data_IF_806105325919
#
_entry.id   IF_806105325919
#
_cell.length_a   1.000
_cell.length_b   1.000
_cell.length_c   1.000
_cell.angle_alpha   90.00
_cell.angle_beta   90.00
_cell.angle_gamma   90.00
#
_symmetry.space_group_name_H-M   'P 1'
#
loop_
_entity.id
_entity.type
_entity.pdbx_description
1 polymer ?
#
# COMPACT_ATOMS: atom_id res chain seq x y z
N UNK A 1 -37.69 -46.29 38.21
CA UNK A 1 -38.07 -45.78 37.08
C UNK A 1 -39.38 -44.61 36.90
N UNK A 2 -40.66 -44.94 38.01
CA UNK A 2 -41.29 -43.94 38.19
C UNK A 2 -41.00 -42.64 38.79
N UNK A 3 -40.04 -42.72 39.99
CA UNK A 3 -39.58 -41.62 40.92
C UNK A 3 -38.72 -40.92 40.68
N UNK A 4 -37.99 -41.53 39.25
CA UNK A 4 -36.83 -40.22 38.56
C UNK A 4 -37.37 -39.57 37.62
N UNK A 5 -38.37 -40.51 37.03
CA UNK A 5 -39.23 -39.79 35.94
C UNK A 5 -40.17 -38.62 36.57
N UNK A 6 -40.60 -38.73 37.88
CA UNK A 6 -41.30 -37.11 38.83
C UNK A 6 -40.40 -36.55 38.68
N UNK A 7 -39.38 -36.79 39.34
CA UNK A 7 -37.86 -35.52 39.87
C UNK A 7 -37.43 -35.21 38.44
N UNK A 8 -37.63 -35.72 37.43
CA UNK A 8 -37.15 -34.98 36.10
C UNK A 8 -38.07 -33.77 35.93
N UNK A 9 -39.64 -34.43 35.61
CA UNK A 9 -40.89 -33.59 35.32
C UNK A 9 -40.94 -32.34 36.48
N UNK A 10 -40.89 -32.58 37.36
CA UNK A 10 -41.12 -31.46 38.50
C UNK A 10 -39.56 -30.60 38.17
N UNK A 11 -38.60 -30.84 37.91
CA UNK A 11 -37.32 -29.60 37.66
C UNK A 11 -37.57 -29.31 35.75
N UNK A 12 -38.40 -29.95 35.16
CA UNK A 12 -38.72 -29.24 34.25
C UNK A 12 -40.00 -27.99 34.29
N UNK A 13 -40.94 -28.70 34.84
CA UNK A 13 -41.75 -27.70 35.13
C UNK A 13 -41.36 -26.77 35.93
N UNK A 14 -40.61 -26.66 36.90
CA UNK A 14 -40.03 -25.49 37.76
C UNK A 14 -39.19 -24.62 37.07
N UNK A 15 -38.48 -25.24 35.72
CA UNK A 15 -38.00 -24.00 34.14
C UNK A 15 -39.26 -23.90 33.80
N UNK A 16 -39.63 -24.44 33.44
CA UNK A 16 -40.78 -23.99 32.26
C UNK A 16 -41.63 -22.87 32.92
N UNK A 17 -42.22 -22.61 34.29
CA UNK A 17 -43.23 -21.80 34.88
C UNK A 17 -42.12 -20.44 35.03
N UNK A 18 -40.74 -20.57 35.78
CA UNK A 18 -39.93 -19.90 36.28
C UNK A 18 -38.87 -18.92 35.40
N UNK A 19 -38.32 -19.55 34.25
CA UNK A 19 -37.42 -19.24 33.72
C UNK A 19 -37.75 -18.91 32.08
N UNK A 20 -38.38 -19.72 31.36
CA UNK A 20 -38.92 -19.28 29.78
C UNK A 20 -39.31 -17.84 29.39
N UNK A 21 -39.41 -17.05 30.61
CA UNK A 21 -39.98 -15.42 30.37
C UNK A 21 -38.28 -15.00 30.16
N UNK A 22 -37.33 -15.58 30.53
CA UNK A 22 -35.52 -15.13 30.33
C UNK A 22 -35.40 -14.91 29.27
N UNK A 23 -34.98 -13.81 28.85
CA UNK A 23 -34.21 -13.35 27.03
C UNK A 23 -33.33 -14.83 27.21
N UNK A 24 -33.61 -15.65 25.56
CA UNK A 24 -32.88 -17.03 25.50
C UNK A 24 -33.27 -18.08 25.65
N UNK A 25 -34.05 -17.87 26.64
CA UNK A 25 -34.31 -19.36 27.60
C UNK A 25 -35.18 -20.09 26.69
N UNK A 26 -34.62 -21.41 26.28
CA UNK A 26 -35.33 -21.99 25.88
C UNK A 26 -36.64 -22.76 26.98
N UNK A 27 -37.63 -23.61 26.26
CA UNK A 27 -38.25 -24.20 26.66
C UNK A 27 -37.85 -25.91 27.37
N UNK A 28 -37.96 -25.73 28.79
CA UNK A 28 -36.90 -27.61 29.01
C UNK A 28 -37.25 -28.65 28.85
N UNK A 29 -36.84 -29.69 28.11
CA UNK A 29 -37.30 -31.17 28.07
C UNK A 29 -36.32 -31.70 28.57
N UNK A 30 -37.16 -33.23 29.19
CA UNK A 30 -36.45 -34.24 29.20
C UNK A 30 -35.94 -35.07 28.09
N UNK A 31 -34.73 -35.08 28.35
CA UNK A 31 -34.08 -35.70 27.54
C UNK A 31 -32.95 -37.04 28.20
N UNK A 32 -33.07 -38.10 27.86
CA UNK A 32 -32.52 -39.15 28.56
C UNK A 32 -32.74 -39.05 30.05
N UNK A 33 -31.71 -39.14 31.10
CA UNK A 33 -31.69 -38.83 32.08
C UNK A 33 -31.15 -37.96 32.81
N UNK A 34 -31.61 -36.77 32.11
CA UNK A 34 -31.83 -35.45 32.47
C UNK A 34 -32.80 -34.17 31.57
N UNK A 35 -33.02 -33.19 32.58
CA UNK A 35 -33.64 -32.37 32.38
C UNK A 35 -33.10 -31.07 31.05
N UNK A 36 -33.05 -30.79 29.84
CA UNK A 36 -32.61 -30.09 29.24
C UNK A 36 -32.88 -28.65 28.82
N UNK A 37 -32.06 -27.49 28.98
CA UNK A 37 -32.39 -26.43 28.39
C UNK A 37 -31.32 -25.61 27.72
N UNK A 38 -31.66 -24.46 26.61
CA UNK A 38 -30.68 -23.36 26.54
C UNK A 38 -30.69 -22.17 26.83
N UNK A 39 -30.03 -21.68 26.71
CA UNK A 39 -29.79 -20.04 26.79
C UNK A 39 -28.74 -19.99 25.42
N UNK A 40 -29.93 -18.99 24.41
CA UNK A 40 -28.89 -18.95 23.10
C UNK A 40 -29.74 -17.27 22.61
N UNK A 41 -28.43 -16.86 22.28
CA UNK A 41 -28.42 -15.27 21.57
C UNK A 41 -27.48 -14.96 20.86
N UNK A 42 -27.19 -13.67 20.26
CA UNK A 42 -26.93 -14.15 18.47
C UNK A 42 -25.44 -13.67 19.28
N UNK A 43 -24.75 -13.90 20.14
CA UNK A 43 -23.20 -14.38 20.40
C UNK A 43 -22.75 -15.95 20.90
N UNK A 44 -23.75 -16.62 21.44
CA UNK A 44 -23.56 -17.58 21.96
C UNK A 44 -24.67 -18.49 22.12
N UNK A 45 -24.69 -19.75 22.16
CA UNK A 45 -25.63 -21.04 23.07
C UNK A 45 -25.03 -21.50 23.77
N UNK A 46 -25.83 -22.02 24.93
CA UNK A 46 -25.23 -22.92 25.90
C UNK A 46 -26.05 -23.74 26.27
N UNK A 47 -26.40 -25.29 26.44
CA UNK A 47 -26.84 -25.61 26.84
C UNK A 47 -26.60 -26.40 28.15
N UNK A 48 -27.77 -26.58 29.48
CA UNK A 48 -28.10 -26.93 30.60
C UNK A 48 -28.65 -28.13 30.44
N UNK A 49 -27.73 -29.00 31.47
CA UNK A 49 -28.31 -30.07 31.65
C UNK A 49 -28.43 -30.48 33.24
N UNK A 50 -29.46 -31.07 33.20
CA UNK A 50 -29.77 -30.88 35.01
C UNK A 50 -29.91 -32.79 34.99
N UNK A 51 -29.18 -33.25 36.32
CA UNK A 51 -29.78 -34.82 36.14
C UNK A 51 -30.71 -34.91 37.59
N UNK A 52 -31.47 -36.33 38.12
CA UNK A 52 -32.11 -36.32 39.14
C UNK A 52 -31.44 -35.71 40.64
N UNK A 53 -29.66 -35.77 40.65
CA UNK A 53 -28.92 -35.58 41.41
C UNK A 53 -28.81 -34.16 41.82
N UNK A 54 -29.86 -33.25 40.82
CA UNK A 54 -29.56 -31.99 40.80
C UNK A 54 -27.71 -31.45 40.41
N UNK A 55 -27.24 -32.29 39.90
CA UNK A 55 -25.95 -31.61 39.32
C UNK A 55 -25.94 -31.00 37.62
N UNK A 56 -25.58 -30.11 37.69
CA UNK A 56 -25.45 -29.34 35.96
C UNK A 56 -24.40 -29.09 35.76
N UNK A 57 -24.93 -29.68 34.72
CA UNK A 57 -23.50 -29.28 33.58
C UNK A 57 -23.85 -28.45 32.73
N UNK A 58 -22.91 -27.52 31.81
CA UNK A 58 -22.75 -26.86 31.10
C UNK A 58 -22.30 -27.06 29.80
N UNK A 59 -23.07 -27.16 28.64
CA UNK A 59 -22.05 -27.69 27.44
C UNK A 59 -22.70 -26.60 26.06
N UNK A 60 -21.94 -25.68 25.55
CA UNK A 60 -21.40 -24.69 24.49
C UNK A 60 -21.38 -25.98 23.05
N UNK A 61 -21.95 -25.27 22.14
CA UNK A 61 -22.14 -26.32 20.81
C UNK A 61 -21.02 -25.98 19.75
N UNK A 62 -20.10 -24.62 20.20
CA UNK A 62 -19.10 -24.41 19.38
C UNK A 62 -17.69 -24.15 20.84
N UNK A 63 -16.80 -24.17 20.31
CA UNK A 63 -15.17 -23.70 20.94
C UNK A 63 -15.30 -21.80 20.67
N UNK A 64 -15.73 -21.39 20.18
CA UNK A 64 -16.14 -19.98 19.47
C UNK A 64 -16.90 -19.42 20.64
N UNK A 65 -17.80 -19.90 20.91
CA UNK A 65 -19.47 -20.09 22.04
C UNK A 65 -18.68 -19.51 23.32
N UNK A 66 -17.62 -20.32 23.97
CA UNK A 66 -17.47 -20.34 25.03
C UNK A 66 -16.42 -19.41 25.48
N UNK A 67 -15.85 -18.92 24.37
CA UNK A 67 -14.60 -17.39 24.17
C UNK A 67 -15.41 -16.42 24.64
N UNK A 68 -16.57 -15.88 24.28
CA UNK A 68 -17.33 -15.18 24.95
C UNK A 68 -17.80 -14.59 26.52
N UNK A 69 -18.45 -16.19 26.85
CA UNK A 69 -18.54 -16.25 28.33
C UNK A 69 -17.56 -16.39 29.10
N UNK A 70 -15.75 -16.79 28.47
CA UNK A 70 -14.32 -16.94 29.05
C UNK A 70 -13.93 -15.54 29.05
N UNK A 71 -14.00 -14.75 28.02
CA UNK A 71 -13.57 -13.06 28.64
C UNK A 71 -14.66 -12.92 29.38
N UNK A 72 -15.87 -12.79 29.94
CA UNK A 72 -16.22 -12.00 31.07
C UNK A 72 -15.70 -12.86 32.22
N UNK A 73 -15.71 -14.41 32.16
CA UNK A 73 -14.88 -14.77 33.57
C UNK A 73 -13.94 -14.66 33.77
N UNK A 74 -12.84 -13.85 32.47
CA UNK A 74 -11.48 -14.10 32.93
C UNK A 74 -10.74 -15.64 33.09
N UNK A 75 -11.40 -16.55 32.40
CA UNK A 75 -11.02 -17.79 32.25
C UNK A 75 -11.11 -18.42 30.88
N UNK A 76 -10.28 -19.45 30.70
CA UNK A 76 -10.71 -20.44 29.46
C UNK A 76 -11.99 -21.56 29.56
N UNK A 77 -12.88 -21.41 28.89
CA UNK A 77 -13.90 -22.83 29.51
C UNK A 77 -13.58 -24.02 28.32
N UNK A 78 -13.98 -25.05 29.10
CA UNK A 78 -13.96 -25.78 28.65
C UNK A 78 -15.75 -26.22 27.50
N UNK A 79 -15.72 -27.11 27.04
CA UNK A 79 -16.96 -27.19 25.61
C UNK A 79 -17.97 -27.77 26.81
N UNK A 80 -17.40 -28.98 27.44
CA UNK A 80 -18.19 -28.79 28.96
C UNK A 80 -17.69 -29.26 30.05
N UNK A 81 -18.39 -28.48 30.80
CA UNK A 81 -17.73 -28.27 32.76
C UNK A 81 -19.48 -28.17 33.61
N UNK A 82 -18.77 -29.37 34.59
CA UNK A 82 -19.72 -29.28 35.50
C UNK A 82 -20.09 -28.06 36.47
N UNK A 83 -20.69 -27.50 36.87
CA UNK A 83 -20.78 -25.82 37.22
C UNK A 83 -21.77 -26.19 38.60
N UNK A 84 -22.23 -27.39 38.93
CA UNK A 84 -22.88 -27.36 40.66
C UNK A 84 -23.34 -29.06 40.83
N UNK A 85 -22.76 -29.33 41.52
CA UNK A 85 -22.93 -30.58 41.89
C UNK A 85 -22.55 -30.65 43.81
N UNK A 86 -23.17 -31.60 44.39
CA UNK A 86 -23.17 -32.31 45.86
C UNK A 86 -23.53 -30.79 46.58
N UNK A 87 -24.72 -29.83 46.00
CA UNK A 87 -24.96 -28.69 46.76
C UNK A 87 -24.00 -27.59 47.07
N UNK A 88 -23.06 -27.43 45.62
CA UNK A 88 -22.02 -26.86 45.55
C UNK A 88 -21.67 -26.57 44.28
N UNK A 89 -21.21 -25.07 44.33
CA UNK A 89 -20.58 -24.66 42.87
C UNK A 89 -18.84 -25.54 42.80
N UNK A 90 -19.05 -26.23 41.14
CA UNK A 90 -17.75 -26.68 40.96
C UNK A 90 -16.97 -25.82 40.38
N UNK A 91 -17.46 -24.63 39.62
CA UNK A 91 -16.14 -23.89 39.12
C UNK A 91 -15.85 -22.22 39.94
N UNK A 92 -14.89 -21.54 39.35
CA UNK A 92 -14.81 -20.41 40.16
C UNK A 92 -15.29 -19.58 40.01
N UNK A 93 -15.61 -19.12 38.53
CA UNK A 93 -16.20 -18.48 37.99
C UNK A 93 -17.75 -18.22 38.00
N UNK A 94 -18.01 -18.93 38.47
CA UNK A 94 -20.02 -18.91 38.80
C UNK A 94 -19.65 -19.04 40.36
N UNK A 95 -19.73 -18.02 41.17
CA UNK A 95 -20.25 -18.34 42.42
C UNK A 95 -21.60 -18.45 42.40
N UNK A 96 -21.60 -19.70 43.47
CA UNK A 96 -23.21 -20.04 43.71
C UNK A 96 -23.61 -20.02 44.96
N UNK A 97 -24.44 -19.19 45.37
CA UNK A 97 -24.30 -18.33 47.02
C UNK A 97 -25.45 -19.74 47.61
N UNK A 98 -26.68 -20.40 46.76
CA UNK A 98 -27.83 -21.36 47.45
C UNK A 98 -27.44 -22.70 47.01
N UNK A 99 -28.29 -23.40 47.76
CA UNK A 99 -28.34 -25.41 47.80
C UNK A 99 -29.70 -24.89 47.31
N UNK A 100 -30.77 -24.04 47.11
CA UNK A 100 -31.82 -24.27 46.22
C UNK A 100 -31.81 -24.14 44.80
N UNK A 101 -32.09 -25.44 44.16
CA UNK A 101 -32.06 -25.39 42.89
C UNK A 101 -32.70 -24.07 42.02
N UNK A 102 -34.08 -23.62 42.24
CA UNK A 102 -34.48 -22.68 41.65
C UNK A 102 -33.48 -21.27 41.98
N UNK A 103 -32.99 -21.00 43.35
CA UNK A 103 -32.18 -20.09 43.14
C UNK A 103 -30.66 -20.22 42.52
N UNK A 104 -30.11 -21.20 42.48
CA UNK A 104 -28.97 -21.79 41.73
C UNK A 104 -28.77 -21.42 39.97
N UNK A 105 -30.39 -21.49 39.55
CA UNK A 105 -30.82 -21.79 37.96
C UNK A 105 -31.14 -20.15 37.85
N UNK A 106 -31.17 -19.51 38.59
CA UNK A 106 -31.63 -18.15 38.86
C UNK A 106 -30.01 -17.27 38.36
N UNK A 107 -29.10 -17.75 39.56
CA UNK A 107 -27.89 -16.85 39.75
C UNK A 107 -27.01 -17.45 38.29
N UNK A 108 -27.26 -18.65 37.85
CA UNK A 108 -26.44 -19.32 36.62
C UNK A 108 -27.31 -18.37 35.32
N UNK A 109 -28.17 -18.55 35.40
CA UNK A 109 -29.18 -16.89 34.02
C UNK A 109 -28.48 -16.16 33.78
N UNK A 110 -28.25 -15.67 35.02
CA UNK A 110 -28.26 -14.10 35.52
C UNK A 110 -26.94 -13.70 34.82
N UNK A 111 -26.24 -14.84 35.14
CA UNK A 111 -24.70 -15.06 35.09
C UNK A 111 -24.65 -14.67 33.39
N UNK A 112 -25.22 -15.54 32.43
CA UNK A 112 -25.05 -15.46 30.75
C UNK A 112 -25.98 -14.20 30.59
N UNK A 113 -27.32 -13.84 30.92
CA UNK A 113 -27.20 -12.67 30.64
C UNK A 113 -26.28 -11.59 31.37
N UNK A 114 -25.40 -11.45 32.15
CA UNK A 114 -24.89 -10.42 32.41
C UNK A 114 -23.48 -10.44 31.26
N UNK A 115 -22.93 -11.65 31.44
CA UNK A 115 -21.71 -11.91 30.29
C UNK A 115 -22.39 -11.16 28.63
N UNK A 116 -23.33 -11.58 28.36
CA UNK A 116 -23.84 -11.04 26.92
C UNK A 116 -24.38 -9.61 26.99
N UNK A 117 -24.57 -9.33 27.76
CA UNK A 117 -24.23 -7.94 27.99
C UNK A 117 -23.44 -7.30 27.97
N UNK A 118 -22.18 -7.36 28.40
CA UNK A 118 -21.06 -7.39 28.81
C UNK A 118 -20.37 -7.15 27.17
N UNK A 119 -20.24 -8.30 27.09
CA UNK A 119 -19.68 -8.71 25.49
C UNK A 119 -20.19 -8.04 24.15
N UNK A 120 -21.58 -8.33 24.19
CA UNK A 120 -22.68 -7.57 23.03
C UNK A 120 -22.01 -6.34 22.24
N UNK A 121 -22.05 -5.38 23.10
CA UNK A 121 -21.41 -4.08 22.29
C UNK A 121 -19.73 -4.40 21.45
N UNK A 122 -18.92 -4.62 22.35
CA UNK A 122 -17.33 -4.91 21.85
C UNK A 122 -17.46 -6.12 20.90
N UNK A 123 -18.21 -6.72 20.91
CA UNK A 123 -17.75 -7.76 19.68
C UNK A 123 -18.41 -7.83 18.79
N UNK A 124 -19.73 -6.71 18.46
CA UNK A 124 -20.19 -6.20 17.09
C UNK A 124 -19.03 -5.21 16.73
N UNK A 125 -18.64 -4.04 17.76
CA UNK A 125 -17.47 -3.01 17.07
C UNK A 125 -16.29 -3.49 16.16
N UNK A 126 -15.77 -4.83 16.99
CA UNK A 126 -14.94 -5.49 16.75
C UNK A 126 -15.09 -6.06 15.20
N UNK A 127 -16.15 -6.66 15.23
CA UNK A 127 -17.02 -7.00 13.57
C UNK A 127 -16.62 -6.34 12.77
N UNK A 128 -17.98 -4.99 13.30
CA UNK A 128 -17.76 -3.72 12.29
C UNK A 128 -16.40 -3.39 11.57
N UNK A 129 -15.22 -3.45 12.79
CA UNK A 129 -14.40 -2.95 12.49
C UNK A 129 -13.77 -4.21 11.45
N UNK A 130 -13.42 -5.20 11.68
CA UNK A 130 -13.01 -6.08 10.51
C UNK A 130 -13.50 -6.14 9.15
N UNK A 131 -14.83 -5.65 9.39
CA UNK A 131 -15.69 -5.72 7.92
C UNK A 131 -15.74 -4.69 7.14
N UNK A 132 -15.09 -3.34 7.99
CA UNK A 132 -15.23 -2.31 7.50
C UNK A 132 -13.34 -2.46 7.03
N UNK A 133 -12.25 -3.11 7.47
CA UNK A 133 -10.78 -3.17 6.60
C UNK A 133 -11.16 -3.99 5.89
N UNK A 134 -11.63 -4.81 5.81
CA UNK A 134 -11.83 -6.01 4.59
C UNK A 134 -12.94 -5.10 3.42
N UNK A 135 -13.69 -4.02 3.54
CA UNK A 135 -13.81 -3.31 2.58
C UNK A 135 -13.18 -2.43 1.80
N UNK A 136 -12.09 -1.61 2.92
CA UNK A 136 -11.50 -0.63 2.48
C UNK A 136 -10.00 -1.57 1.44
N UNK A 137 -10.15 -2.72 2.08
CA UNK A 137 -8.79 -3.72 1.37
C UNK A 137 -9.51 -3.59 0.16
N UNK A 138 -10.38 -4.32 -0.07
CA UNK A 138 -11.15 -4.75 -1.49
C UNK A 138 -11.78 -3.34 -2.66
N UNK A 139 -11.40 -2.42 -1.93
CA UNK A 139 -11.75 -1.33 -2.77
C UNK A 139 -10.16 -1.02 -3.31
N UNK A 140 -9.84 -0.87 -2.51
CA UNK A 140 -8.13 -0.33 -2.28
C UNK A 140 -7.61 -1.07 -3.97
N UNK A 141 -7.80 -2.20 -3.89
CA UNK A 141 -7.34 -3.82 -4.52
C UNK A 141 -8.25 -3.33 -6.02
N UNK A 142 -9.59 -3.70 -6.03
CA UNK A 142 -10.08 -2.61 -7.39
C UNK A 142 -9.62 -1.02 -8.10
N UNK A 143 -9.51 -0.42 -7.20
CA UNK A 143 -8.53 0.84 -7.47
C UNK A 143 -7.61 0.50 -8.51
N UNK A 144 -6.71 -0.34 -7.92
CA UNK A 144 -5.51 -1.03 -8.23
C UNK A 144 -5.83 -1.45 -9.72
N UNK A 145 -6.25 -2.58 -9.80
CA UNK A 145 -6.68 -3.33 -10.50
C UNK A 145 -7.56 -2.20 -11.80
N UNK A 146 -8.42 -1.46 -11.89
CA UNK A 146 -8.93 -0.51 -12.92
C UNK A 146 -7.84 0.18 -13.08
N UNK A 147 -7.00 0.84 -12.46
CA UNK A 147 -5.81 1.57 -12.94
C UNK A 147 -4.48 1.36 -13.27
N UNK A 148 -4.32 -0.36 -13.52
CA UNK A 148 -3.76 -0.86 -14.02
C UNK A 148 -4.12 -1.00 -15.44
N UNK A 149 -5.74 -1.77 -15.48
CA UNK A 149 -5.93 -2.05 -16.83
C UNK A 149 -6.15 -0.59 -17.57
N UNK A 150 -6.63 0.66 -17.52
CA UNK A 150 -6.79 2.01 -18.02
C UNK A 150 -5.12 2.37 -18.15
N UNK A 151 -4.43 2.09 -17.50
CA UNK A 151 -2.78 2.38 -17.61
C UNK A 151 -2.47 1.36 -18.75
N UNK A 152 -2.44 0.10 -18.95
CA UNK A 152 -2.20 -0.97 -19.45
C UNK A 152 -2.34 -0.75 -21.24
N UNK A 153 -4.55 -0.31 -21.27
CA UNK A 153 -4.82 -0.11 -22.60
C UNK A 153 -4.22 1.35 -23.00
N UNK A 154 -4.09 2.37 -22.43
CA UNK A 154 -3.35 4.12 -23.02
C UNK A 154 -2.25 3.69 -22.95
N UNK A 155 -1.14 2.65 -22.78
CA UNK A 155 0.18 2.78 -22.92
C UNK A 155 0.30 1.88 -23.65
N UNK A 156 -0.45 0.90 -24.15
CA UNK A 156 -0.36 -0.58 -25.51
C UNK A 156 -0.30 0.24 -27.22
N UNK A 157 0.84 0.63 -27.45
CA UNK A 157 1.12 0.80 -28.82
C UNK A 157 1.31 2.28 -29.02
N UNK A 158 1.82 2.82 -27.73
CA UNK A 158 1.97 4.28 -26.95
C UNK A 158 3.37 4.25 -26.68
N UNK A 159 3.53 3.48 -25.46
CA UNK A 159 4.77 3.36 -24.61
C UNK A 159 5.81 2.54 -25.36
N UNK A 160 7.33 2.96 -25.88
CA UNK A 160 8.46 2.84 -26.30
C UNK A 160 8.59 1.93 -25.06
N UNK A 161 9.87 0.29 -25.63
CA UNK A 161 10.62 -0.37 -24.71
C UNK A 161 11.56 0.28 -24.18
N UNK A 162 12.04 0.37 -23.36
CA UNK A 162 13.62 1.05 -22.80
C UNK A 162 14.44 0.81 -24.05
N UNK A 163 14.84 -0.10 -24.98
CA UNK A 163 16.01 0.03 -25.92
C UNK A 163 15.58 0.81 -26.73
N UNK A 164 14.01 0.53 -27.28
CA UNK A 164 13.03 1.19 -28.54
C UNK A 164 13.61 3.00 -28.01
N UNK A 165 13.36 3.12 -27.03
CA UNK A 165 13.71 4.96 -26.55
C UNK A 165 14.75 5.26 -26.56
N UNK A 166 15.87 4.33 -26.40
CA UNK A 166 17.47 4.51 -26.75
C UNK A 166 17.53 4.61 -28.18
N UNK A 167 17.03 3.88 -28.74
CA UNK A 167 17.05 3.49 -30.78
C UNK A 167 16.17 4.79 -31.11
N UNK A 168 15.45 4.98 -30.78
CA UNK A 168 14.75 6.32 -30.80
C UNK A 168 14.98 7.62 -30.86
N UNK A 169 16.14 8.04 -29.82
CA UNK A 169 16.90 9.07 -29.62
C UNK A 169 18.08 9.31 -30.30
N UNK A 170 18.44 8.32 -31.11
CA UNK A 170 19.50 7.99 -32.01
C UNK A 170 19.24 8.60 -33.10
N UNK A 171 17.97 8.04 -33.83
CA UNK A 171 17.59 7.72 -34.86
C UNK A 171 16.58 8.79 -35.36
N UNK A 172 16.60 9.96 -34.51
CA UNK A 172 15.31 10.85 -34.63
C UNK A 172 15.69 12.19 -34.15
N UNK A 173 17.40 12.42 -34.08
CA UNK A 173 18.11 13.74 -33.34
C UNK A 173 16.55 14.11 -32.20
N UNK A 174 16.20 13.49 -31.51
CA UNK A 174 15.22 13.67 -30.24
C UNK A 174 16.31 14.11 -29.17
N UNK A 175 15.83 15.33 -28.20
CA UNK A 175 16.06 15.31 -26.69
C UNK A 175 15.43 14.51 -26.24
N UNK A 176 15.22 14.76 -24.75
CA UNK A 176 14.50 13.57 -23.82
C UNK A 176 14.18 14.55 -22.74
N UNK A 177 13.21 14.32 -22.15
CA UNK A 177 12.30 14.43 -20.90
C UNK A 177 11.88 13.76 -20.16
N UNK A 178 12.34 13.28 -18.70
CA UNK A 178 11.61 12.10 -18.27
C UNK A 178 10.57 12.76 -17.04
N UNK A 179 10.12 11.81 -16.73
CA UNK A 179 8.99 11.79 -15.96
C UNK A 179 8.91 10.86 -14.76
N UNK A 180 9.23 11.08 -13.69
CA UNK A 180 9.30 9.88 -12.76
C UNK A 180 7.94 10.47 -11.69
N UNK A 181 8.42 9.67 -10.39
CA UNK A 181 7.19 9.95 -9.39
C UNK A 181 7.25 11.63 -8.90
N UNK A 182 8.74 12.34 -8.88
CA UNK A 182 8.86 13.37 -8.55
C UNK A 182 8.25 14.45 -9.47
N UNK A 183 8.52 14.42 -11.55
CA UNK A 183 7.76 14.99 -11.77
C UNK A 183 6.31 14.52 -11.66
N UNK A 184 5.68 13.65 -11.60
CA UNK A 184 4.35 13.52 -11.82
C UNK A 184 3.54 13.88 -10.57
N UNK A 185 4.34 13.88 -9.42
CA UNK A 185 3.57 14.86 -8.39
C UNK A 185 3.92 16.75 -8.46
N UNK A 186 4.87 17.18 -8.43
CA UNK A 186 4.85 18.46 -9.08
C UNK A 186 4.06 18.60 -10.35
N UNK A 187 3.25 17.56 -11.22
CA UNK A 187 2.58 18.03 -12.24
C UNK A 187 0.98 17.90 -11.94
N UNK A 188 0.54 16.93 -10.55
CA UNK A 188 -0.83 17.06 -10.13
C UNK A 188 -1.11 17.68 -8.91
N UNK A 189 0.47 17.97 -7.74
CA UNK A 189 -0.09 18.11 -6.84
C UNK A 189 0.76 19.74 -6.09
N UNK A 190 -0.08 20.52 -5.52
CA UNK A 190 0.43 22.02 -4.59
C UNK A 190 1.33 22.04 -3.62
N UNK A 191 1.56 21.37 -3.29
CA UNK A 191 2.93 20.93 -2.24
C UNK A 191 4.42 20.26 -2.88
N UNK A 192 4.80 20.07 -3.84
CA UNK A 192 6.27 20.01 -4.33
C UNK A 192 6.55 18.57 -4.20
N UNK A 193 7.86 18.25 -4.02
CA UNK A 193 8.20 17.12 -4.16
C UNK A 193 9.83 16.83 -3.60
N UNK A 194 10.55 16.18 -2.27
CA UNK A 194 11.50 16.40 -1.61
C UNK A 194 12.62 17.06 -1.95
N UNK A 195 13.23 17.75 -3.08
CA UNK A 195 13.93 18.71 -3.42
C UNK A 195 13.54 19.69 -3.81
N UNK A 196 12.35 20.00 -4.28
CA UNK A 196 11.87 21.03 -5.23
C UNK A 196 10.38 21.41 -4.59
N UNK A 197 10.40 22.51 -4.20
CA UNK A 197 9.12 23.12 -3.78
C UNK A 197 8.11 23.58 -5.22
N UNK A 198 6.97 23.51 -4.39
CA UNK A 198 6.11 23.48 -5.18
C UNK A 198 6.16 25.12 -5.93
N UNK A 199 5.55 25.19 -7.35
CA UNK A 199 5.02 26.87 -8.17
C UNK A 199 4.15 26.44 -9.32
N UNK A 200 3.45 27.44 -9.28
CA UNK A 200 2.63 27.14 -10.30
C UNK A 200 3.14 26.93 -11.91
N UNK A 201 4.02 27.68 -11.89
CA UNK A 201 4.89 28.45 -13.33
C UNK A 201 5.71 26.43 -13.43
N UNK A 202 6.63 26.21 -12.78
CA UNK A 202 7.07 25.20 -12.41
C UNK A 202 5.70 23.64 -12.92
N UNK A 203 4.92 23.70 -12.46
CA UNK A 203 3.51 23.08 -12.43
C UNK A 203 2.81 23.33 -14.16
N UNK A 204 2.83 24.55 -14.35
CA UNK A 204 2.62 24.86 -16.03
C UNK A 204 3.43 24.01 -16.70
N UNK A 205 4.71 24.28 -16.85
CA UNK A 205 5.61 24.00 -17.85
C UNK A 205 5.90 22.60 -17.78
N UNK A 206 5.58 22.08 -17.06
CA UNK A 206 5.84 20.18 -16.61
C UNK A 206 4.27 20.02 -17.57
N UNK A 207 3.29 20.04 -17.02
CA UNK A 207 1.97 19.89 -18.05
C UNK A 207 1.89 20.61 -19.65
N UNK A 208 2.83 21.37 -19.83
CA UNK A 208 2.96 21.97 -21.24
C UNK A 208 3.95 21.07 -22.13
N UNK A 209 4.68 20.16 -21.08
CA UNK A 209 5.82 19.36 -21.85
C UNK A 209 5.21 18.20 -22.00
N UNK A 210 3.92 17.76 -21.44
CA UNK A 210 3.24 16.23 -21.58
C UNK A 210 2.59 16.79 -22.05
N UNK A 211 1.90 18.08 -22.99
CA UNK A 211 0.74 18.14 -24.13
C UNK A 211 1.76 18.47 -25.46
N UNK A 212 2.86 19.08 -25.66
CA UNK A 212 3.57 19.47 -26.40
C UNK A 212 4.90 18.94 -27.20
N UNK A 213 5.08 18.41 -28.00
CA UNK A 213 6.63 18.06 -28.71
C UNK A 213 7.28 18.99 -29.17
N UNK A 214 7.85 19.75 -27.77
CA UNK A 214 9.51 20.37 -28.43
C UNK A 214 10.47 19.66 -28.97
N UNK A 215 10.39 18.76 -29.75
CA UNK A 215 11.53 18.35 -30.45
C UNK A 215 11.96 17.43 -29.22
N UNK A 216 11.37 17.04 -28.59
CA UNK A 216 11.62 16.13 -27.28
C UNK A 216 11.02 14.65 -26.97
N UNK A 217 11.25 13.89 -26.74
CA UNK A 217 10.53 12.38 -26.46
C UNK A 217 10.57 12.68 -24.87
N UNK A 218 8.87 12.68 -24.66
CA UNK A 218 8.12 12.45 -23.54
C UNK A 218 8.73 11.23 -22.64
N UNK A 219 8.97 10.99 -22.05
CA UNK A 219 9.10 9.64 -21.39
C UNK A 219 8.48 9.59 -19.62
N UNK A 220 7.96 8.82 -19.52
CA UNK A 220 6.97 7.90 -18.30
C UNK A 220 7.30 6.66 -17.87
N UNK A 221 7.67 6.22 -16.46
CA UNK A 221 7.42 5.48 -16.45
C UNK A 221 6.10 4.23 -16.67
N UNK A 222 6.73 3.18 -17.22
CA UNK A 222 5.62 1.60 -16.95
C UNK A 222 4.64 1.42 -16.12
N UNK A 223 3.76 0.39 -16.48
CA UNK A 223 3.16 -0.54 -15.26
C UNK A 223 4.85 -1.23 -14.77
N UNK A 224 4.74 -1.50 -13.76
CA UNK A 224 5.47 -2.51 -12.84
C UNK A 224 4.68 -3.34 -11.71
N UNK A 225 3.82 -4.25 -12.47
CA UNK A 225 3.00 -5.38 -11.62
C UNK A 225 3.71 -5.89 -9.99
N UNK A 226 4.95 -6.22 -10.18
CA UNK A 226 5.56 -6.44 -9.15
C UNK A 226 5.88 -5.53 -8.40
N UNK A 227 6.16 -4.55 -8.32
CA UNK A 227 6.91 -3.24 -7.83
C UNK A 227 5.75 -2.52 -6.79
N UNK A 228 5.21 -2.96 -5.27
CA UNK A 228 4.38 -1.98 -4.93
C UNK A 228 4.46 -0.58 -4.50
N UNK A 229 5.71 0.05 -4.56
CA UNK A 229 5.81 1.21 -4.52
C UNK A 229 4.78 2.15 -6.00
N UNK A 230 5.23 1.74 -7.39
CA UNK A 230 4.44 2.19 -8.19
C UNK A 230 2.83 1.82 -8.78
N UNK A 231 2.23 0.44 -7.93
CA UNK A 231 1.67 -0.15 -7.79
C UNK A 231 0.60 1.22 -6.95
N UNK A 232 0.94 1.57 -5.79
CA UNK A 232 0.32 2.14 -4.92
C UNK A 232 0.35 4.09 -5.47
N UNK A 233 1.61 4.25 -6.16
CA UNK A 233 1.21 5.37 -6.70
C UNK A 233 0.35 5.68 -8.14
N UNK A 234 0.98 4.83 -8.61
CA UNK A 234 -0.32 5.13 -10.02
C UNK A 234 -2.07 4.93 -9.33
N UNK A 235 -1.87 4.09 -8.57
CA UNK A 235 -3.51 4.15 -8.26
C UNK A 235 -3.93 5.62 -7.83
N UNK A 236 -2.91 6.74 -7.05
CA UNK A 236 -3.26 7.73 -6.86
C UNK A 236 -2.95 8.95 -7.72
N UNK A 237 -2.03 8.63 -8.55
CA UNK A 237 -1.64 9.56 -9.51
C UNK A 237 -2.06 9.48 -11.08
N UNK A 238 -2.57 8.37 -11.53
CA UNK A 238 -2.67 7.80 -13.03
C UNK A 238 -4.22 8.85 -13.56
N UNK A 239 -5.11 8.58 -13.31
CA UNK A 239 -5.94 9.35 -13.35
C UNK A 239 -6.00 11.20 -13.48
N UNK A 240 -5.15 11.36 -12.73
CA UNK A 240 -4.89 12.80 -12.66
C UNK A 240 -3.84 13.22 -13.40
N UNK A 241 -2.65 12.44 -13.79
CA UNK A 241 -1.74 12.42 -14.86
C UNK A 241 -2.25 12.53 -16.05
N UNK A 242 -3.01 11.02 -16.27
CA UNK A 242 -3.02 11.07 -17.96
C UNK A 242 -4.28 12.12 -18.63
N UNK A 243 -4.84 13.03 -18.29
CA UNK A 243 -5.62 13.62 -19.10
C UNK A 243 -4.57 14.83 -19.64
N UNK A 244 -3.14 14.63 -19.26
CA UNK A 244 -2.44 15.84 -20.18
C UNK A 244 -1.52 15.43 -20.88
N UNK A 245 -1.81 13.78 -21.34
CA UNK A 245 -1.03 13.23 -22.41
C UNK A 245 -1.84 12.70 -23.22
N UNK A 246 -3.41 13.13 -23.62
CA UNK A 246 -4.40 13.20 -24.24
C UNK A 246 -3.90 12.76 -26.01
N UNK A 247 -2.63 13.72 -26.15
CA UNK A 247 -2.18 13.76 -27.60
C UNK A 247 -0.87 13.38 -27.67
N UNK A 248 -0.15 12.66 -26.56
CA UNK A 248 0.80 11.84 -26.92
C UNK A 248 0.41 10.53 -27.40
N UNK A 249 1.01 10.55 -28.70
CA UNK A 249 1.35 9.13 -28.86
C UNK A 249 2.33 8.25 -29.50
N UNK A 250 3.26 8.99 -29.03
CA UNK A 250 4.68 7.89 -28.38
C UNK A 250 5.18 8.74 -27.15
N UNK A 251 5.37 7.61 -26.41
CA UNK A 251 5.79 8.38 -25.60
C UNK A 251 6.89 6.98 -24.84
N UNK A 252 8.10 7.67 -24.27
CA UNK A 252 8.79 6.71 -24.10
C UNK A 252 9.53 6.40 -22.52
N UNK A 253 10.47 5.53 -22.30
CA UNK A 253 10.44 4.77 -20.68
C UNK A 253 11.26 5.53 -20.13
N UNK A 254 10.88 6.41 -18.90
CA UNK A 254 11.78 7.12 -18.22
C UNK A 254 12.68 6.61 -17.47
N UNK A 255 12.47 4.43 -16.94
CA UNK A 255 13.66 3.92 -16.43
C UNK A 255 14.60 3.70 -17.90
N UNK A 256 14.75 4.25 -18.49
CA UNK A 256 15.57 4.44 -19.42
C UNK A 256 16.94 4.71 -18.59
N UNK A 257 17.25 5.62 -17.45
CA UNK A 257 18.45 6.20 -16.76
C UNK A 257 18.01 5.48 -15.12
N UNK A 258 17.50 4.42 -15.06
CA UNK A 258 17.37 3.75 -13.77
C UNK A 258 17.98 2.68 -13.66
N UNK A 259 17.94 2.08 -12.79
CA UNK A 259 18.78 0.39 -12.35
C UNK A 259 18.11 -0.26 -13.29
N UNK A 260 16.75 -0.43 -13.74
CA UNK A 260 16.48 -1.44 -14.79
C UNK A 260 16.50 -1.09 -16.27
N UNK A 261 17.24 -0.40 -16.37
CA UNK A 261 18.10 -0.63 -17.97
C UNK A 261 19.21 -1.56 -17.95
N UNK A 262 20.05 -1.06 -16.97
CA UNK A 262 21.38 -2.18 -16.52
C UNK A 262 20.95 -3.97 -16.28
N UNK A 263 19.92 -3.52 -14.76
CA UNK A 263 19.42 -5.20 -14.91
C UNK A 263 19.07 -5.97 -16.19
N UNK A 264 18.03 -5.67 -17.07
CA UNK A 264 17.59 -5.67 -17.87
C UNK A 264 18.33 -6.26 -19.45
N UNK A 265 19.19 -5.20 -19.68
CA UNK A 265 19.67 -4.76 -20.50
C UNK A 265 21.52 -4.99 -20.60
N UNK A 266 21.88 -4.85 -19.57
CA UNK A 266 23.32 -5.09 -19.70
C UNK A 266 24.09 -4.48 -19.87
N UNK A 267 25.37 -4.40 -20.84
CA UNK A 267 26.17 -3.97 -21.82
C UNK A 267 25.60 -3.19 -23.09
N UNK A 268 24.43 -3.76 -23.08
CA UNK A 268 23.72 -3.45 -24.73
C UNK A 268 23.22 -2.01 -24.48
N UNK A 269 22.78 -1.94 -23.23
CA UNK A 269 22.20 -0.39 -22.80
C UNK A 269 23.71 0.55 -22.71
N UNK A 270 24.62 0.08 -22.34
CA UNK A 270 25.63 0.66 -21.87
C UNK A 270 26.45 1.17 -23.37
N UNK A 271 26.12 0.54 -24.44
CA UNK A 271 26.51 0.79 -25.79
C UNK A 271 25.58 1.87 -26.56
N UNK A 272 24.41 1.48 -26.09
CA UNK A 272 23.28 2.55 -26.86
C UNK A 272 23.35 4.21 -25.84
N UNK A 273 23.98 3.98 -25.18
CA UNK A 273 23.83 5.16 -24.35
C UNK A 273 25.04 6.28 -25.04
N UNK A 274 26.35 5.39 -25.00
CA UNK A 274 27.75 5.90 -25.33
C UNK A 274 27.47 6.24 -26.80
N UNK A 275 26.60 5.63 -27.93
CA UNK A 275 26.46 6.25 -28.97
C UNK A 275 26.20 7.37 -29.29
N UNK A 276 25.09 7.88 -28.13
CA UNK A 276 24.73 9.37 -28.10
C UNK A 276 25.53 10.35 -27.71
N UNK A 277 26.37 10.52 -27.48
CA UNK A 277 27.63 11.00 -27.39
C UNK A 277 28.91 10.84 -27.95
N UNK A 278 29.09 9.44 -28.48
CA UNK A 278 30.22 9.46 -29.18
C UNK A 278 30.88 10.20 -30.11
N UNK A 279 32.24 10.89 -29.46
CA UNK A 279 32.47 11.71 -30.43
C UNK A 279 32.32 13.14 -30.15
N UNK A 280 31.56 13.57 -28.99
CA UNK A 280 30.69 14.94 -29.06
C UNK A 280 31.15 15.61 -28.01
N UNK A 281 31.26 17.04 -28.28
CA UNK A 281 31.26 18.01 -27.11
C UNK A 281 30.42 18.08 -26.52
N UNK A 282 30.26 17.64 -25.09
CA UNK A 282 29.28 17.75 -24.26
C UNK A 282 29.31 18.70 -22.98
N UNK A 283 27.83 18.84 -23.35
CA UNK A 283 27.67 20.24 -21.92
C UNK A 283 27.04 19.75 -20.53
N UNK A 284 27.53 19.32 -19.45
CA UNK A 284 26.88 18.58 -18.25
C UNK A 284 26.32 19.53 -17.16
N UNK A 285 24.88 19.11 -17.19
CA UNK A 285 24.28 20.54 -16.13
C UNK A 285 23.88 19.45 -15.02
N UNK A 286 24.35 19.75 -13.52
CA UNK A 286 24.29 19.58 -12.53
C UNK A 286 24.07 20.30 -11.24
N UNK A 287 23.49 19.40 -10.15
CA UNK A 287 23.28 20.47 -9.08
C UNK A 287 24.35 20.29 -8.28
N UNK A 288 25.07 21.58 -7.25
CA UNK A 288 26.13 22.05 -6.56
C UNK A 288 26.16 20.56 -5.46
N UNK A 289 27.13 20.07 -5.26
CA UNK A 289 27.56 18.65 -3.99
C UNK A 289 26.44 17.42 -4.37
N UNK A 290 26.36 17.40 -5.35
CA UNK A 290 25.53 16.68 -5.96
C UNK A 290 26.61 15.10 -6.46
N UNK A 291 26.22 13.93 -6.44
CA UNK A 291 26.78 12.69 -6.86
C UNK A 291 26.79 12.37 -8.00
N UNK A 292 26.51 13.57 -9.11
CA UNK A 292 26.87 13.61 -10.08
C UNK A 292 28.54 13.57 -10.60
N UNK A 293 29.08 12.62 -11.34
CA UNK A 293 30.62 12.63 -11.84
C UNK A 293 30.78 12.96 -13.33
N UNK A 294 31.04 13.79 -13.81
CA UNK A 294 31.36 14.39 -15.48
C UNK A 294 32.39 13.66 -15.47
N UNK A 295 33.14 13.16 -15.26
CA UNK A 295 34.34 12.01 -15.39
C UNK A 295 34.08 10.33 -15.81
N UNK A 296 33.05 9.94 -15.08
CA UNK A 296 32.72 8.77 -15.10
C UNK A 296 32.51 8.21 -16.79
N UNK A 297 33.05 6.76 -16.53
CA UNK A 297 33.52 6.18 -17.70
C UNK A 297 32.24 5.63 -18.94
N UNK A 298 30.69 5.86 -18.62
CA UNK A 298 29.45 6.27 -19.53
C UNK A 298 30.34 7.31 -20.50
N UNK A 299 30.78 8.78 -19.93
CA UNK A 299 31.33 9.26 -20.93
C UNK A 299 32.63 9.60 -21.60
N UNK A 300 33.40 8.24 -21.39
CA UNK A 300 35.40 8.21 -21.57
C UNK A 300 35.36 8.26 -22.97
N UNK A 301 34.02 8.18 -24.13
CA UNK A 301 34.06 8.64 -25.70
C UNK A 301 33.76 9.76 -26.15
N UNK A 302 33.15 10.78 -25.29
CA UNK A 302 33.22 12.32 -25.51
C UNK A 302 34.51 12.87 -26.15
N UNK A 303 34.45 14.45 -27.05
CA UNK A 303 35.25 14.74 -27.35
C UNK A 303 35.82 15.76 -26.53
N UNK A 304 35.20 16.43 -25.99
CA UNK A 304 35.45 17.30 -24.71
C UNK A 304 33.90 17.54 -24.31
N UNK A 305 34.04 18.44 -22.19
CA UNK A 305 33.45 17.89 -21.42
C UNK A 305 33.21 19.30 -20.87
N UNK A 306 32.27 19.99 -20.50
CA UNK A 306 32.04 21.42 -19.53
C UNK A 306 31.07 21.14 -18.61
N UNK A 307 31.06 21.58 -17.61
CA UNK A 307 29.74 21.59 -16.34
C UNK A 307 29.55 22.84 -15.89
N UNK A 308 27.88 22.91 -15.85
CA UNK A 308 27.20 24.17 -15.89
C UNK A 308 26.59 23.56 -13.87
N UNK A 309 26.47 24.02 -12.83
CA UNK A 309 25.95 23.89 -11.78
C UNK A 309 25.11 24.53 -11.63
N UNK A 310 24.09 24.40 -11.15
CA UNK A 310 22.85 24.84 -10.37
C UNK A 310 22.71 24.54 -9.04
N UNK A 311 22.13 24.62 -8.22
CA UNK A 311 21.45 24.93 -6.80
C UNK A 311 21.37 22.91 -6.86
N UNK A 312 21.13 22.70 -5.45
CA UNK A 312 20.95 20.96 -5.56
C UNK A 312 19.33 20.75 -4.89
N UNK A 313 18.94 21.72 -4.07
CA UNK A 313 17.49 21.99 -3.94
C UNK A 313 16.76 23.36 -4.64
N UNK A 314 15.27 23.17 -4.99
CA UNK A 314 14.77 24.30 -5.51
C UNK A 314 15.40 24.70 -6.76
N UNK A 315 15.86 23.94 -7.49
CA UNK A 315 16.81 24.22 -8.80
C UNK A 315 16.33 25.22 -9.75
N UNK A 316 15.07 24.94 -9.63
CA UNK A 316 13.79 25.80 -10.70
C UNK A 316 13.92 27.23 -10.31
N UNK A 317 14.66 27.47 -9.17
CA UNK A 317 14.47 29.12 -9.17
C UNK A 317 15.45 29.86 -9.60
N UNK A 318 16.41 28.69 -10.29
CA UNK A 318 17.92 29.14 -11.11
C UNK A 318 18.10 28.77 -12.85
N UNK A 319 16.91 28.46 -12.91
CA UNK A 319 16.43 27.70 -14.73
C UNK A 319 16.85 28.95 -15.57
N UNK A 320 16.49 29.99 -15.22
CA UNK A 320 16.60 30.57 -16.20
C UNK A 320 18.15 30.99 -16.50
N UNK A 321 19.47 31.33 -15.45
CA UNK A 321 20.24 31.60 -15.45
C UNK A 321 20.75 30.31 -16.03
N UNK A 322 20.73 29.12 -15.57
CA UNK A 322 21.14 27.98 -15.90
C UNK A 322 21.18 27.85 -17.66
N UNK A 323 19.78 28.28 -17.72
CA UNK A 323 19.33 27.98 -19.36
C UNK A 323 20.22 28.86 -20.48
N UNK A 324 20.24 30.50 -19.90
CA UNK A 324 21.12 31.46 -20.36
C UNK A 324 22.54 31.10 -20.32
N UNK A 325 23.43 30.43 -19.19
CA UNK A 325 24.75 29.81 -19.26
C UNK A 325 24.66 28.75 -20.26
N UNK A 326 23.83 27.42 -20.35
CA UNK A 326 23.77 26.81 -20.91
C UNK A 326 23.97 26.79 -22.92
N UNK A 327 22.85 28.20 -23.47
CA UNK A 327 23.64 28.90 -24.36
C UNK A 327 24.39 29.54 -24.97
N UNK A 328 25.30 30.26 -23.90
CA UNK A 328 26.00 31.07 -23.90
C UNK A 328 27.79 30.30 -23.86
N UNK A 329 27.55 28.80 -24.20
CA UNK A 329 28.64 27.81 -24.57
C UNK A 329 28.97 27.40 -26.02
N UNK A 330 29.96 27.96 -26.63
CA UNK A 330 29.80 27.88 -28.11
C UNK A 330 30.18 25.89 -28.22
N UNK A 331 29.68 25.58 -29.81
CA UNK A 331 30.26 24.57 -30.35
C UNK A 331 29.74 23.24 -29.29
N UNK A 332 28.95 23.29 -28.55
CA UNK A 332 28.23 22.18 -27.68
C UNK A 332 27.15 21.49 -28.44
N UNK A 333 27.19 20.36 -28.73
CA UNK A 333 26.77 19.07 -29.32
C UNK A 333 25.23 18.75 -28.84
N UNK A 334 25.71 18.61 -27.63
CA UNK A 334 24.36 17.51 -26.89
C UNK A 334 24.57 18.56 -25.46
N UNK A 335 23.42 18.53 -24.46
CA UNK A 335 23.77 18.74 -23.18
C UNK A 335 22.95 17.38 -22.22
N UNK A 336 23.83 17.33 -20.95
CA UNK A 336 23.60 15.97 -20.92
C UNK A 336 23.58 16.35 -18.97
N UNK A 337 21.87 16.19 -19.05
CA UNK A 337 21.94 16.98 -17.51
C UNK A 337 20.83 15.64 -16.47
N UNK A 338 20.95 16.47 -15.18
CA UNK A 338 21.08 15.28 -13.88
C UNK A 338 20.48 16.48 -13.13
N UNK A 339 19.28 16.90 -12.96
CA UNK A 339 18.75 18.13 -12.29
C UNK A 339 17.55 18.26 -11.44
N UNK A 340 17.49 16.95 -11.63
CA UNK A 340 15.78 16.24 -11.19
C UNK A 340 15.07 16.44 -11.93
N UNK A 341 13.40 17.45 -10.95
CA UNK A 341 12.52 18.22 -11.74
C UNK A 341 13.03 19.64 -12.88
N UNK A 342 13.83 20.13 -12.26
CA UNK A 342 14.65 20.73 -13.14
C UNK A 342 14.91 20.70 -14.46
N UNK A 343 15.45 19.27 -14.90
CA UNK A 343 16.38 18.89 -15.55
C UNK A 343 15.41 18.48 -16.52
N UNK A 344 14.10 18.00 -16.32
CA UNK A 344 13.03 17.63 -17.00
C UNK A 344 12.56 18.91 -17.54
N UNK A 345 12.06 19.80 -17.21
CA UNK A 345 11.92 21.62 -17.61
C UNK A 345 12.96 22.14 -18.49
N UNK A 346 14.58 21.65 -18.17
CA UNK A 346 15.50 22.44 -18.99
C UNK A 346 15.40 21.47 -20.20
N UNK A 347 16.03 20.24 -20.15
CA UNK A 347 15.96 19.55 -21.29
C UNK A 347 14.91 19.69 -22.62
N UNK A 348 13.87 20.14 -22.27
CA UNK A 348 12.68 20.53 -23.22
C UNK A 348 12.89 22.16 -23.47
N UNK A 349 13.27 22.92 -22.64
CA UNK A 349 13.46 24.41 -22.80
C UNK A 349 14.54 24.31 -24.25
N UNK A 350 15.57 23.70 -23.37
CA UNK A 350 16.68 23.55 -24.57
C UNK A 350 16.09 22.72 -25.88
N UNK A 351 15.44 21.88 -25.94
CA UNK A 351 14.98 21.37 -26.94
C UNK A 351 14.19 22.41 -27.61
N UNK A 352 13.17 23.03 -27.28
CA UNK A 352 12.33 24.30 -28.15
C UNK A 352 13.17 25.13 -28.48
N UNK A 353 14.91 25.28 -27.72
CA UNK A 353 15.46 26.35 -28.45
C UNK A 353 16.95 26.10 -29.85
N UNK A 354 16.26 24.26 -30.21
CA UNK A 354 16.88 23.93 -31.36
C UNK A 354 18.18 23.27 -30.56
N UNK A 355 18.37 22.93 -29.41
CA UNK A 355 19.59 22.28 -28.96
C UNK A 355 19.40 20.56 -28.31
N UNK A 356 19.85 19.97 -28.73
CA UNK A 356 19.79 18.77 -28.15
C UNK A 356 19.97 18.44 -26.95
N UNK A 357 19.48 18.33 -25.74
CA UNK A 357 19.52 18.07 -24.79
C UNK A 357 18.69 16.50 -24.03
N UNK A 358 19.83 15.74 -23.61
CA UNK A 358 19.31 14.90 -22.61
C UNK A 358 18.98 15.21 -21.30
N UNK A 359 17.83 14.41 -20.69
CA UNK A 359 17.72 14.40 -19.25
C UNK A 359 18.07 13.22 -18.94
N UNK A 360 19.38 12.53 -18.09
CA UNK A 360 20.18 11.53 -17.60
C UNK A 360 19.67 11.12 -16.23
N UNK A 361 19.26 12.23 -15.69
CA UNK A 361 18.96 11.90 -14.01
C UNK A 361 20.20 11.36 -13.45
N UNK A 362 19.48 9.88 -12.85
CA UNK A 362 21.14 8.87 -12.16
C UNK A 362 21.33 7.69 -12.83
N UNK A 363 21.39 7.93 -14.06
CA UNK A 363 22.35 7.52 -15.10
C UNK A 363 23.62 6.76 -14.53
N UNK A 364 24.74 7.55 -14.09
CA UNK A 364 25.73 7.39 -13.71
C UNK A 364 25.58 6.62 -11.96
N UNK A 365 24.86 7.04 -11.47
CA UNK A 365 24.65 6.60 -10.47
C UNK A 365 24.22 4.75 -10.31
N UNK A 366 23.02 4.61 -11.66
CA UNK A 366 22.35 3.58 -11.37
C UNK A 366 23.63 2.31 -12.34
N UNK A 367 24.34 2.70 -13.40
CA UNK A 367 25.56 2.08 -13.94
C UNK A 367 26.31 1.77 -12.63
N UNK A 368 26.84 1.66 -11.55
CA UNK A 368 28.15 2.24 -10.49
C UNK A 368 26.89 1.38 -9.49
N UNK A 369 25.44 1.17 -9.28
CA UNK A 369 24.89 0.34 -8.35
C UNK A 369 25.06 -1.37 -9.25
N UNK A 370 24.61 -1.43 -10.46
CA UNK A 370 24.66 -2.55 -10.91
C UNK A 370 26.02 -3.17 -11.17
N UNK A 371 26.95 -2.35 -11.80
CA UNK A 371 28.22 -2.99 -12.70
C UNK A 371 29.37 -2.73 -11.01
N UNK A 372 28.93 -1.80 -10.49
CA UNK A 372 30.50 -1.40 -9.14
C UNK A 372 29.72 -1.80 -8.18
N UNK A 373 28.70 -2.26 -7.65
CA UNK A 373 27.91 -2.71 -6.63
C UNK A 373 28.01 -1.33 -5.00
N UNK A 374 28.04 -0.28 -6.07
CA UNK A 374 27.60 0.69 -5.14
C UNK A 374 26.38 0.66 -4.57
N UNK A 375 26.22 1.09 -3.45
CA UNK A 375 24.83 1.62 -2.78
C UNK A 375 23.94 2.69 -3.53
N UNK A 376 22.74 2.44 -3.36
CA UNK A 376 21.76 3.02 -3.01
C UNK A 376 21.86 4.92 -3.20
N UNK A 377 21.78 5.71 -3.87
CA UNK A 377 22.78 6.95 -3.50
C UNK A 377 21.24 7.31 -2.85
N UNK A 378 20.08 7.15 -2.95
CA UNK A 378 19.30 8.26 -2.22
C UNK A 378 18.95 7.52 -0.56
N UNK A 379 19.41 6.20 -0.72
CA UNK A 379 20.27 5.67 1.06
C UNK A 379 21.39 6.46 1.36
N UNK A 380 21.83 6.92 1.07
CA UNK A 380 23.15 7.32 1.23
C UNK A 380 23.17 8.92 2.21
N UNK A 381 23.60 8.90 3.47
CA UNK A 381 23.43 10.04 3.75
C UNK A 381 24.05 11.10 3.51
N UNK A 382 23.80 12.54 3.00
CA UNK A 382 24.65 13.60 2.53
C UNK A 382 25.46 13.98 2.75
N UNK A 383 26.33 13.77 3.89
CA UNK A 383 27.67 14.08 4.33
C UNK A 383 28.63 13.16 3.49
N UNK A 384 28.37 11.83 2.88
CA UNK A 384 29.70 10.85 2.63
C UNK A 384 29.44 11.99 1.06
N UNK A 385 30.78 12.58 0.92
CA UNK A 385 30.91 13.37 0.09
C UNK A 385 32.84 12.90 -0.26
#
# INVERSE_FOLDING_TARGET
MDMENDVLNEIRELINQNFCQYYGVSTATVRDNAVCFTITNDLFSVLLLIDTSHCIDMVFSSPENNTVVGIHSGITLNNRTTIYKDKKAVTIFLPLHSSELKIVLKEIIDYFISAYNQARNNYYLENIKKSNDNICFLLKEKLRQDTMEDMRLFMKGRQLSMLDTLKALAGKNLSLSRFGDGEITCLITDHGFDFQEHSWKLMNELRDICRHNRNTLVCFPGIKPEDPFWNSFWSASWKKCKVFLDDQFVIGNSMVSRIDIFNFHGQEAVTLWKDLWDGKSVCFVSGKNSRFDPEHILFSNIKSGSLILSENRNAYSDIDRVFESCMAIPDTDIFLIALGVTGTILSSRLAGAGKKALDIGHLTNCYDQVFLGKPVPEKLNPGWL
#
